data_IF_879866003469
#
_entry.id   IF_879866003469
#
_cell.length_a   1.000
_cell.length_b   1.000
_cell.length_c   1.000
_cell.angle_alpha   90.00
_cell.angle_beta   90.00
_cell.angle_gamma   90.00
#
_symmetry.space_group_name_H-M   'P 1'
#
loop_
_entity.id
_entity.type
_entity.pdbx_description
1 polymer ?
#
# COMPACT_ATOMS: atom_id res chain seq x y z
N UNK A 1 20.73 -14.93 11.26
CA UNK A 1 20.50 -16.43 11.66
C UNK A 1 17.97 -16.02 11.76
N UNK A 2 17.55 -16.15 10.56
CA UNK A 2 16.40 -16.36 10.59
C UNK A 2 15.47 -16.50 12.10
N UNK A 3 15.21 -16.05 12.53
CA UNK A 3 14.60 -16.43 13.93
C UNK A 3 13.28 -17.75 14.15
N UNK A 4 13.15 -17.80 15.29
CA UNK A 4 12.28 -19.58 14.83
C UNK A 4 10.67 -18.39 14.51
N UNK A 5 10.50 -17.63 14.92
CA UNK A 5 9.11 -17.11 14.81
C UNK A 5 9.35 -16.73 13.31
N UNK A 6 9.82 -16.15 12.46
CA UNK A 6 10.27 -15.87 11.01
C UNK A 6 10.02 -17.00 10.49
N UNK A 7 11.04 -18.23 10.71
CA UNK A 7 10.84 -19.57 10.38
C UNK A 7 9.17 -19.69 10.30
N UNK A 8 8.55 -19.90 11.47
CA UNK A 8 6.92 -20.34 11.70
C UNK A 8 6.31 -20.02 10.63
N UNK A 9 6.24 -18.35 10.38
CA UNK A 9 5.32 -17.97 9.51
C UNK A 9 5.89 -18.00 8.19
N UNK A 10 7.13 -17.99 7.73
CA UNK A 10 7.05 -18.44 6.39
C UNK A 10 6.73 -19.75 6.16
N UNK A 11 6.76 -21.00 7.08
CA UNK A 11 6.18 -22.11 6.91
C UNK A 11 5.00 -22.27 6.48
N UNK A 12 4.17 -20.85 6.77
CA UNK A 12 2.62 -21.03 7.08
C UNK A 12 2.33 -20.23 5.69
N UNK A 13 2.83 -19.11 5.06
CA UNK A 13 3.11 -19.07 3.59
C UNK A 13 3.39 -19.55 2.44
N UNK A 14 4.11 -20.86 2.76
CA UNK A 14 5.18 -21.45 1.85
C UNK A 14 3.94 -22.36 0.90
N UNK A 15 4.48 -21.96 -0.22
CA UNK A 15 3.96 -23.26 -0.89
C UNK A 15 4.48 -24.65 -0.45
N UNK A 16 3.54 -25.66 -0.26
CA UNK A 16 4.31 -26.80 0.34
C UNK A 16 4.92 -27.80 -0.80
N UNK A 17 4.62 -27.38 -2.28
CA UNK A 17 5.69 -27.66 -3.43
C UNK A 17 6.78 -27.26 -3.72
N UNK A 18 6.87 -25.48 -4.06
CA UNK A 18 7.70 -25.12 -4.16
C UNK A 18 8.74 -25.00 -2.99
N UNK A 19 8.09 -24.70 -2.08
CA UNK A 19 8.79 -24.49 -0.60
C UNK A 19 9.56 -22.96 -0.65
N UNK A 20 8.59 -21.77 -1.48
CA UNK A 20 9.04 -20.61 -1.66
C UNK A 20 7.65 -20.24 -1.33
N UNK A 21 7.60 -18.88 -0.59
CA UNK A 21 6.67 -17.52 -0.09
C UNK A 21 6.60 -17.04 -1.54
N UNK A 22 5.05 -17.11 -2.18
CA UNK A 22 4.82 -16.56 -3.32
C UNK A 22 4.80 -14.84 -3.42
N UNK A 23 5.90 -14.15 -4.04
CA UNK A 23 5.93 -12.90 -4.07
C UNK A 23 4.60 -12.18 -4.24
N UNK A 24 3.62 -12.50 -4.58
CA UNK A 24 2.25 -11.68 -5.31
C UNK A 24 1.21 -12.49 -4.51
N UNK A 25 1.33 -13.44 -3.15
CA UNK A 25 0.49 -14.20 -2.09
C UNK A 25 -0.69 -13.68 -1.86
N UNK A 26 -0.48 -12.37 -1.79
CA UNK A 26 -1.97 -11.21 -0.60
C UNK A 26 -2.27 -10.81 -2.17
N UNK A 27 -1.96 -10.30 -3.16
CA UNK A 27 -2.66 -10.02 -4.47
C UNK A 27 -3.91 -11.50 -5.14
N UNK A 28 -3.12 -12.51 -4.94
CA UNK A 28 -4.15 -13.48 -5.17
C UNK A 28 -4.61 -13.90 -4.52
N UNK A 29 -4.75 -13.65 -2.72
CA UNK A 29 -6.09 -13.96 -2.08
C UNK A 29 -6.72 -12.88 -1.92
N UNK A 30 -6.63 -11.65 -2.41
CA UNK A 30 -7.23 -10.76 -3.15
C UNK A 30 -8.30 -10.67 -4.26
N UNK A 31 -7.68 -11.29 -4.83
CA UNK A 31 -8.70 -11.67 -5.76
C UNK A 31 -9.37 -12.72 -5.98
N UNK A 32 -8.58 -13.71 -5.12
CA UNK A 32 -9.92 -15.06 -4.46
C UNK A 32 -10.97 -14.82 -3.59
N UNK A 33 -10.52 -13.49 -2.62
CA UNK A 33 -11.68 -12.98 -1.92
C UNK A 33 -12.83 -12.40 -2.23
N UNK A 34 -12.29 -11.30 -3.78
CA UNK A 34 -13.24 -11.34 -4.37
C UNK A 34 -14.42 -11.55 -5.21
N UNK A 35 -14.02 -13.34 -5.64
CA UNK A 35 -14.86 -14.32 -6.12
C UNK A 35 -15.55 -14.63 -5.16
N UNK A 36 -15.27 -15.06 -3.67
CA UNK A 36 -16.31 -14.97 -2.64
C UNK A 36 -17.05 -14.24 -2.32
N UNK A 37 -18.30 -14.11 -3.51
CA UNK A 37 -20.04 -13.52 -2.88
C UNK A 37 -19.43 -13.47 -1.69
N UNK A 38 -20.07 -12.09 -1.10
CA UNK A 38 -20.23 -11.58 0.20
C UNK A 38 -21.43 -12.80 0.53
N UNK A 39 -20.92 -13.51 1.57
CA UNK A 39 -21.94 -14.62 1.83
C UNK A 39 -22.78 -14.08 3.11
N UNK A 40 -23.81 -13.60 2.93
CA UNK A 40 -24.71 -12.88 3.46
C UNK A 40 -25.18 -13.73 5.12
N UNK A 41 -24.09 -13.67 5.66
CA UNK A 41 -23.91 -14.45 7.22
C UNK A 41 -24.58 -14.19 8.13
N UNK A 42 -25.89 -13.17 8.20
CA UNK A 42 -26.34 -12.41 8.92
C UNK A 42 -25.83 -11.60 10.02
N UNK A 43 -24.20 -11.69 9.72
CA UNK A 43 -23.21 -11.48 10.69
C UNK A 43 -22.94 -10.15 10.55
N UNK A 44 -22.98 -8.99 11.97
CA UNK A 44 -22.67 -7.41 11.52
C UNK A 44 -21.39 -7.69 11.59
N UNK A 45 -20.46 -6.71 10.93
CA UNK A 45 -18.82 -6.78 11.85
C UNK A 45 -19.32 -5.17 11.97
N UNK A 46 -18.59 -5.17 13.34
CA UNK A 46 -18.26 -3.40 13.93
C UNK A 46 -16.72 -3.17 14.24
N UNK A 47 -16.24 -2.15 14.16
CA UNK A 47 -15.31 -1.91 14.20
C UNK A 47 -14.96 -1.68 15.71
N UNK A 48 -14.16 -2.32 16.74
CA UNK A 48 -13.95 -2.61 17.93
C UNK A 48 -13.16 -1.60 18.47
N UNK A 49 -12.19 -1.12 17.47
CA UNK A 49 -10.83 -0.99 17.89
C UNK A 49 -9.48 -1.46 18.12
N UNK A 50 -8.48 -1.12 18.57
CA UNK A 50 -8.58 0.26 18.90
C UNK A 50 -8.22 1.08 18.00
N UNK A 51 -8.92 2.73 18.62
CA UNK A 51 -9.18 3.79 17.33
C UNK A 51 -7.88 4.64 18.23
N UNK A 52 -7.67 4.68 18.68
CA UNK A 52 -6.57 5.76 19.62
C UNK A 52 -5.14 4.96 19.31
N UNK A 53 -4.83 3.67 18.53
CA UNK A 53 -3.26 3.29 18.49
C UNK A 53 -3.17 4.15 16.98
N UNK A 54 -1.78 5.03 16.97
CA UNK A 54 -1.85 5.29 15.38
C UNK A 54 -0.75 3.91 14.52
N UNK A 55 -1.01 4.26 13.61
CA UNK A 55 0.23 3.09 12.57
C UNK A 55 0.97 4.05 12.44
N UNK A 56 2.04 3.09 11.86
CA UNK A 56 3.62 3.50 11.60
C UNK A 56 3.24 4.35 10.00
N UNK A 57 3.20 5.98 10.02
CA UNK A 57 3.11 6.89 9.38
C UNK A 57 4.36 7.68 8.25
N UNK A 58 4.78 6.93 7.43
CA UNK A 58 5.93 6.87 6.70
C UNK A 58 5.99 8.38 5.49
N UNK A 59 4.93 8.34 4.87
CA UNK A 59 4.95 9.72 3.88
C UNK A 59 3.42 10.82 4.32
N UNK A 60 4.14 12.05 3.83
CA UNK A 60 3.14 13.16 5.06
C UNK A 60 3.32 14.10 3.60
N UNK A 61 2.27 14.57 3.07
CA UNK A 61 2.40 15.81 2.07
C UNK A 61 1.36 16.78 2.61
N UNK A 62 1.65 18.06 2.17
CA UNK A 62 0.44 19.28 2.06
C UNK A 62 0.60 19.43 0.98
N UNK A 63 -1.10 19.90 0.19
CA UNK A 63 -1.17 20.44 -0.86
C UNK A 63 -0.96 21.72 -1.30
N UNK A 64 0.02 22.19 -2.49
CA UNK A 64 0.83 23.39 -2.67
C UNK A 64 -0.48 24.52 -2.80
N UNK A 65 -1.41 24.03 -3.49
CA UNK A 65 -2.50 25.02 -3.55
C UNK A 65 -3.70 25.16 -2.49
N UNK A 66 -3.56 23.91 -1.82
CA UNK A 66 -4.75 24.00 -0.79
C UNK A 66 -3.59 23.30 0.65
N UNK A 67 -2.95 24.44 1.26
CA UNK A 67 -2.74 24.16 2.09
C UNK A 67 -3.07 23.59 3.64
N UNK A 68 -4.74 23.04 3.75
CA UNK A 68 -5.57 22.90 4.15
C UNK A 68 -5.45 21.55 4.48
N UNK A 69 -5.45 20.87 3.10
CA UNK A 69 -4.97 19.42 2.94
C UNK A 69 -3.86 18.84 2.94
N UNK A 70 -4.17 17.35 3.73
CA UNK A 70 -2.78 16.65 4.28
C UNK A 70 -3.39 15.05 3.31
N UNK A 71 -2.28 14.87 2.84
CA UNK A 71 -2.14 13.11 2.40
C UNK A 71 -0.92 12.52 3.50
N UNK A 72 -1.51 11.62 3.94
CA UNK A 72 -0.53 10.47 4.53
C UNK A 72 -0.79 9.09 4.25
N UNK A 73 0.37 8.58 4.16
CA UNK A 73 0.52 7.46 3.91
C UNK A 73 1.27 6.50 5.09
N UNK A 74 0.62 5.04 4.80
CA UNK A 74 0.85 4.39 6.27
C UNK A 74 1.78 3.00 5.42
N UNK A 75 2.47 2.68 6.52
CA UNK A 75 3.56 1.30 6.14
C UNK A 75 2.43 0.01 4.95
N UNK A 76 1.25 -0.32 5.79
CA UNK A 76 0.36 -1.11 5.71
C UNK A 76 -0.84 -0.79 6.01
N UNK A 77 -1.15 0.74 5.68
CA UNK A 77 -2.51 1.36 6.02
C UNK A 77 -2.94 1.83 4.74
N UNK A 78 -2.17 2.14 3.55
CA UNK A 78 -2.57 2.54 1.99
C UNK A 78 -2.50 4.58 2.56
N UNK A 79 -2.97 5.08 1.45
CA UNK A 79 -3.23 6.80 1.32
C UNK A 79 -4.37 7.16 2.18
N UNK A 80 -4.39 7.83 3.33
CA UNK A 80 -5.76 8.70 3.68
C UNK A 80 -4.91 10.19 3.57
N UNK A 81 -6.54 10.80 3.43
CA UNK A 81 -6.74 12.07 2.65
C UNK A 81 -7.49 12.67 4.10
N UNK A 82 -7.08 13.79 4.18
CA UNK A 82 -7.57 15.01 5.10
C UNK A 82 -7.94 16.38 4.75
N UNK A 83 -8.58 16.53 4.97
CA UNK A 83 -9.05 18.19 4.88
C UNK A 83 -8.83 19.22 6.19
N UNK A 84 -9.26 20.43 6.15
CA UNK A 84 -9.24 21.19 7.76
C UNK A 84 -8.07 20.30 8.30
N UNK A 85 -6.66 20.69 8.03
CA UNK A 85 -5.59 20.91 8.66
C UNK A 85 -5.15 19.30 9.18
N UNK A 86 -5.83 18.14 8.47
CA UNK A 86 -5.43 16.63 8.84
C UNK A 86 -6.65 16.72 10.44
N UNK A 87 -7.91 17.27 10.84
CA UNK A 87 -8.70 17.28 11.52
C UNK A 87 -9.12 15.47 11.67
N UNK A 88 -9.57 15.44 10.27
CA UNK A 88 -10.53 13.92 10.04
C UNK A 88 -10.11 13.19 8.60
N UNK A 89 -9.27 12.07 9.05
CA UNK A 89 -8.86 11.11 7.67
C UNK A 89 -9.56 10.46 6.97
N UNK A 90 -9.53 10.21 5.87
CA UNK A 90 -10.67 9.74 4.97
C UNK A 90 -9.44 8.52 3.98
N UNK A 91 -9.74 7.36 3.89
CA UNK A 91 -8.95 6.39 3.69
C UNK A 91 -9.43 6.60 2.17
N UNK A 92 -8.21 7.14 1.56
CA UNK A 92 -8.60 7.23 -0.13
C UNK A 92 -7.93 6.15 -1.29
N UNK A 93 -7.04 5.59 -0.45
CA UNK A 93 -7.04 3.92 -0.83
C UNK A 93 -7.94 2.88 -1.27
N UNK A 94 -7.86 1.90 -2.31
CA UNK A 94 -9.16 0.68 -1.75
C UNK A 94 -8.56 -0.87 -1.66
N UNK A 95 -8.75 -1.20 -1.55
CA UNK A 95 -8.73 -2.82 -1.31
C UNK A 95 -7.47 -3.40 -1.90
N UNK A 96 -7.63 -2.97 -3.47
CA UNK A 96 -7.23 -3.56 -4.47
C UNK A 96 -5.97 -3.01 -4.70
N UNK A 97 -5.68 -2.18 -4.27
CA UNK A 97 -4.51 -1.10 -4.31
C UNK A 97 -3.18 -1.75 -3.29
N UNK A 98 -2.46 -1.48 -3.26
CA UNK A 98 -1.00 -1.28 -2.73
C UNK A 98 -1.25 -0.89 -1.22
N UNK A 99 -1.08 -1.05 -0.24
CA UNK A 99 -0.95 -0.25 0.72
C UNK A 99 0.07 0.51 1.83
N UNK A 100 1.43 -0.64 1.04
CA UNK A 100 2.82 -0.24 1.51
C UNK A 100 3.19 1.27 1.08
N UNK A 101 2.68 2.36 1.96
CA UNK A 101 3.09 3.47 1.13
C UNK A 101 4.50 4.41 1.57
N UNK A 102 5.17 4.60 0.87
CA UNK A 102 7.08 4.99 1.16
C UNK A 102 6.93 6.23 1.03
N UNK A 103 6.42 7.04 0.23
CA UNK A 103 6.26 8.38 -0.31
C UNK A 103 5.48 8.72 -0.93
N UNK A 104 4.72 9.92 -0.83
CA UNK A 104 4.11 10.76 -1.59
C UNK A 104 4.32 11.76 -2.09
N UNK A 105 4.14 12.58 -3.57
CA UNK A 105 4.55 13.58 -4.22
C UNK A 105 3.86 13.85 -4.65
N UNK A 106 3.54 15.29 -4.62
CA UNK A 106 2.86 16.47 -5.90
C UNK A 106 3.33 16.98 -6.89
N UNK A 107 2.70 17.01 -8.12
CA UNK A 107 3.35 18.00 -9.07
C UNK A 107 3.47 19.47 -8.94
N UNK A 108 4.23 20.31 -8.94
CA UNK A 108 3.71 21.67 -7.97
C UNK A 108 4.34 22.53 -9.83
N UNK A 109 3.70 21.80 -10.19
CA UNK A 109 4.15 22.47 -11.67
C UNK A 109 2.68 23.04 -11.87
N UNK A 110 2.83 24.79 -11.96
CA UNK A 110 1.60 24.86 -12.71
C UNK A 110 0.48 24.38 -13.74
N UNK A 111 -0.80 24.06 -13.19
CA UNK A 111 -1.55 23.39 -13.98
C UNK A 111 -1.66 21.86 -14.13
N UNK A 112 -0.48 21.46 -12.86
CA UNK A 112 -0.48 20.02 -12.57
C UNK A 112 -0.69 19.49 -11.51
N UNK A 113 -0.98 20.74 -10.44
CA UNK A 113 -1.41 20.33 -9.00
C UNK A 113 -2.00 19.44 -8.39
N UNK A 114 -2.81 19.05 -9.69
CA UNK A 114 -3.56 17.87 -8.80
C UNK A 114 -3.26 16.44 -9.02
N UNK A 115 -2.51 16.28 -9.66
CA UNK A 115 -1.35 15.10 -9.42
C UNK A 115 -0.74 14.83 -8.69
N UNK A 116 -0.54 13.64 -8.24
CA UNK A 116 -0.16 13.20 -7.14
C UNK A 116 0.22 11.79 -7.37
N UNK A 117 1.22 11.51 -6.75
CA UNK A 117 1.78 10.16 -6.86
C UNK A 117 2.12 9.51 -5.67
N UNK A 118 2.19 8.35 -5.54
CA UNK A 118 2.76 7.36 -4.20
C UNK A 118 3.39 6.73 -4.48
N UNK A 119 4.47 5.84 -3.70
CA UNK A 119 5.68 4.97 -4.05
C UNK A 119 5.01 3.76 -2.65
N UNK A 120 5.63 2.65 -3.51
CA UNK A 120 4.82 1.18 -2.58
C UNK A 120 6.15 0.45 -2.40
N UNK A 121 6.26 0.07 -1.73
CA UNK A 121 7.41 -1.14 -0.80
C UNK A 121 8.07 -0.58 0.29
N UNK A 122 8.59 -1.19 1.51
CA UNK A 122 9.16 -0.84 2.38
C UNK A 122 10.92 -1.68 2.86
N UNK A 123 11.85 -1.01 1.80
CA UNK A 123 12.89 -2.06 2.78
C UNK A 123 13.91 -1.01 3.53
N UNK A 124 13.69 -1.82 4.57
CA UNK A 124 14.43 -1.03 5.82
C UNK A 124 14.65 -2.10 6.82
N UNK A 125 15.23 -3.21 6.29
CA UNK A 125 16.39 -4.18 7.42
C UNK A 125 15.57 -5.19 8.13
N UNK A 126 14.30 -4.90 8.51
CA UNK A 126 13.76 -5.70 9.05
C UNK A 126 13.00 -6.58 8.84
N UNK A 127 12.67 -8.09 9.79
CA UNK A 127 12.19 -9.24 8.97
C UNK A 127 10.57 -8.93 8.22
N UNK A 128 10.17 -7.88 8.21
CA UNK A 128 9.07 -7.31 7.50
C UNK A 128 9.10 -6.71 6.38
N UNK A 129 9.85 -6.92 5.48
CA UNK A 129 10.03 -6.04 4.39
C UNK A 129 9.33 -5.96 3.30
N UNK A 130 8.04 -5.40 3.02
CA UNK A 130 7.02 -5.23 1.80
C UNK A 130 7.84 -4.96 0.74
N UNK A 131 7.98 -5.93 -0.25
CA UNK A 131 7.95 -5.48 -1.85
C UNK A 131 6.45 -4.71 -2.43
N UNK A 132 7.28 -3.80 -3.04
CA UNK A 132 6.32 -2.57 -3.67
C UNK A 132 5.79 -3.59 -4.89
N UNK A 133 4.52 -2.97 -5.41
CA UNK A 133 4.26 -2.32 -6.60
C UNK A 133 3.92 -1.80 -8.02
N UNK A 134 5.74 -0.98 -7.36
CA UNK A 134 5.53 0.22 -8.06
C UNK A 134 5.09 1.24 -7.71
N UNK A 135 4.81 2.30 -8.78
CA UNK A 135 4.14 3.78 -8.41
C UNK A 135 2.72 4.17 -8.82
N UNK A 136 1.84 4.34 -7.69
CA UNK A 136 0.38 4.79 -7.99
C UNK A 136 0.58 6.21 -8.27
N UNK A 137 -0.62 7.10 -9.22
CA UNK A 137 -1.03 7.99 -10.04
C UNK A 137 -2.40 8.68 -9.14
N UNK A 138 -2.60 9.98 -9.05
CA UNK A 138 -3.95 10.32 -8.74
C UNK A 138 -4.08 11.66 -10.07
N UNK A 139 -4.84 11.80 -10.59
CA UNK A 139 -4.97 13.16 -10.98
C UNK A 139 -6.56 13.87 -10.93
N UNK A 140 -6.60 13.15 -9.49
CA UNK A 140 -7.77 14.31 -8.91
C UNK A 140 -8.11 14.53 -7.39
N UNK A 141 -6.44 15.20 -6.80
CA UNK A 141 -6.18 15.39 -5.88
C UNK A 141 -5.67 14.27 -4.98
N UNK A 142 -5.65 13.59 -5.21
CA UNK A 142 -5.34 12.30 -4.10
C UNK A 142 -6.63 11.30 -4.38
N UNK A 143 -7.63 11.74 -4.49
CA UNK A 143 -9.05 11.04 -4.00
C UNK A 143 -8.87 9.57 -4.65
N UNK A 144 -8.42 9.41 -5.91
CA UNK A 144 -8.34 7.90 -6.56
C UNK A 144 -7.10 7.26 -7.19
N UNK A 145 -6.40 6.08 -7.11
CA UNK A 145 -4.96 6.18 -7.69
C UNK A 145 -5.67 5.02 -8.20
N UNK A 146 -4.12 5.13 -9.60
CA UNK A 146 -4.32 4.14 -10.69
C UNK A 146 -2.41 3.74 -10.41
N UNK A 147 -2.64 2.55 -10.77
CA UNK A 147 -0.71 2.14 -11.13
C UNK A 147 -0.38 2.23 -12.38
N UNK A 148 0.72 2.69 -12.50
CA UNK A 148 1.39 3.41 -13.63
C UNK A 148 1.68 2.39 -14.12
N UNK A 149 1.66 1.58 -15.38
CA UNK A 149 1.86 0.17 -15.47
C UNK A 149 3.15 -0.12 -16.02
N UNK A 150 4.02 1.34 -16.38
CA UNK A 150 5.30 1.04 -16.79
C UNK A 150 6.24 0.60 -15.50
N UNK A 151 5.97 0.88 -14.54
CA UNK A 151 6.09 0.76 -12.95
C UNK A 151 6.11 -0.80 -12.10
N UNK A 152 4.94 -1.17 -13.31
CA UNK A 152 4.18 -2.34 -12.01
C UNK A 152 5.66 -3.09 -12.34
N UNK A 153 5.92 -3.80 -11.30
CA UNK A 153 6.67 -4.94 -10.42
C UNK A 153 5.95 -6.16 -10.96
N UNK A 154 6.20 -6.49 -12.32
CA UNK A 154 6.16 -7.73 -12.92
C UNK A 154 6.27 -9.03 -12.20
N UNK A 155 5.76 -9.54 -11.13
CA UNK A 155 6.32 -10.75 -10.27
C UNK A 155 6.14 -11.83 -10.94
N UNK A 156 5.74 -12.31 -12.39
CA UNK A 156 5.32 -13.36 -13.14
C UNK A 156 7.15 -14.07 -13.57
N UNK A 157 8.13 -13.36 -13.53
CA UNK A 157 9.16 -13.06 -14.25
C UNK A 157 10.46 -12.75 -13.05
N UNK A 158 11.02 -14.00 -12.44
CA UNK A 158 12.24 -14.35 -12.24
C UNK A 158 12.73 -12.60 -11.77
N UNK A 159 13.42 -12.97 -10.34
CA UNK A 159 14.51 -12.08 -9.53
C UNK A 159 15.53 -11.67 -10.82
N UNK A 160 15.09 -10.36 -11.30
CA UNK A 160 16.50 -9.56 -11.87
C UNK A 160 16.44 -8.87 -10.94
N UNK A 161 17.20 -9.09 -10.40
CA UNK A 161 18.73 -8.27 -9.57
C UNK A 161 18.30 -6.76 -9.32
N UNK A 162 17.25 -6.11 -10.54
CA UNK A 162 17.27 -4.91 -11.01
C UNK A 162 15.75 -4.47 -10.79
N UNK A 163 14.95 -5.07 -10.24
CA UNK A 163 13.74 -5.19 -9.46
C UNK A 163 13.21 -3.65 -9.67
N UNK A 164 13.39 -2.28 -10.76
CA UNK A 164 13.10 -1.17 -10.55
C UNK A 164 11.80 -1.20 -9.92
N UNK A 165 11.23 -0.48 -8.85
CA UNK A 165 10.50 0.28 -8.63
C UNK A 165 9.73 -1.02 -7.23
N UNK A 166 10.00 -1.95 -7.28
CA UNK A 166 10.14 -2.94 -5.70
C UNK A 166 10.35 -2.07 -4.48
N UNK A 167 10.80 -1.01 -4.60
CA UNK A 167 11.28 0.17 -3.44
C UNK A 167 11.34 1.20 -4.21
N UNK A 168 10.04 2.11 -3.83
CA UNK A 168 9.85 3.70 -4.11
C UNK A 168 10.17 4.36 -2.72
N UNK A 169 11.13 5.44 -3.11
CA UNK A 169 11.58 6.00 -1.94
C UNK A 169 11.15 7.52 -2.36
#
# INVERSE_FOLDING_TARGET
>A
KISEQEQYFNLKQMNPISRMVPKDIHIKEQAFVSKIGAANTGINWFLRGPQNLGGRTRALAIDVLDGTRVLAGGVSGGVWIADNFGLNFVKATTPQQFHSVTCIAQDTRSGFENIWYYGTGEQNGNSADLVGNGIYKSTDKGLTWLLLESTKNDVSNVVSSDGDFQYVK
#
